data_IF_197774920285
#
_entry.id   IF_197774920285
#
_cell.length_a   1.000
_cell.length_b   1.000
_cell.length_c   1.000
_cell.angle_alpha   90.00
_cell.angle_beta   90.00
_cell.angle_gamma   90.00
#
_symmetry.space_group_name_H-M   'P 1'
#
loop_
_entity.id
_entity.type
_entity.pdbx_description
1 polymer ?
#
# COMPACT_ATOMS: atom_id res chain seq x y z
N UNK A 1 -4.10 5.56 3.33
CA UNK A 1 -4.15 7.08 3.20
C UNK A 1 -3.95 7.60 4.54
N UNK A 2 -2.97 8.29 4.83
CA UNK A 2 -3.53 9.12 6.69
C UNK A 2 -3.09 10.69 5.86
N UNK A 3 -3.79 11.35 6.94
CA UNK A 3 -3.65 12.77 6.76
C UNK A 3 -2.03 13.44 6.45
N UNK A 4 -1.36 12.26 7.05
CA UNK A 4 0.13 12.50 6.98
C UNK A 4 1.09 11.85 6.19
N UNK A 5 0.36 10.67 5.60
CA UNK A 5 1.09 10.67 4.06
C UNK A 5 0.55 9.15 3.48
N UNK A 6 0.91 8.33 2.90
CA UNK A 6 0.83 6.80 2.22
C UNK A 6 1.96 6.29 2.66
N UNK A 7 1.02 4.77 2.58
CA UNK A 7 2.16 3.92 2.66
C UNK A 7 1.15 2.78 1.70
N UNK A 8 2.72 2.39 1.00
CA UNK A 8 2.26 1.53 0.08
C UNK A 8 3.04 0.04 0.80
N UNK A 9 2.29 -1.16 0.67
CA UNK A 9 2.73 -2.28 0.92
C UNK A 9 2.94 -3.77 0.37
N UNK A 10 3.63 -4.70 0.23
CA UNK A 10 3.61 -5.66 -0.48
C UNK A 10 3.48 -6.79 1.04
N UNK A 11 1.82 -7.47 1.14
CA UNK A 11 1.15 -7.84 2.09
C UNK A 11 1.53 -9.47 2.02
N UNK A 12 2.01 -9.99 0.72
CA UNK A 12 2.28 -11.50 0.25
C UNK A 12 3.79 -11.80 0.62
N UNK A 13 4.87 -11.13 0.34
CA UNK A 13 6.36 -10.95 1.07
C UNK A 13 6.52 -10.34 2.26
N UNK A 14 5.80 -9.08 2.63
CA UNK A 14 6.00 -8.55 4.09
C UNK A 14 5.39 -8.99 5.05
N UNK A 15 4.73 -7.91 5.71
CA UNK A 15 3.97 -8.30 7.18
C UNK A 15 2.97 -9.14 7.38
N UNK A 16 2.13 -9.43 6.27
CA UNK A 16 1.26 -10.29 6.69
C UNK A 16 1.69 -12.00 5.81
N UNK A 17 3.27 -12.03 6.05
CA UNK A 17 3.74 -13.44 5.50
C UNK A 17 3.48 -14.05 6.95
N UNK A 18 3.01 -14.74 7.07
CA UNK A 18 2.68 -15.91 8.58
C UNK A 18 3.60 -16.23 9.20
N UNK A 19 4.97 -16.28 8.78
CA UNK A 19 6.19 -16.56 9.73
C UNK A 19 6.68 -15.58 9.84
N UNK A 20 6.37 -14.27 9.60
CA UNK A 20 7.16 -12.66 10.19
C UNK A 20 5.95 -12.46 11.17
N UNK A 21 4.59 -12.65 10.30
CA UNK A 21 3.43 -12.29 11.26
C UNK A 21 4.04 -12.62 12.82
N UNK A 22 3.82 -13.90 12.89
CA UNK A 22 4.21 -14.84 13.90
C UNK A 22 5.65 -14.17 14.78
N UNK A 23 6.43 -14.22 13.76
CA UNK A 23 7.62 -13.24 14.35
C UNK A 23 7.53 -12.01 14.81
N UNK A 24 6.91 -11.22 14.14
CA UNK A 24 6.72 -9.76 15.05
C UNK A 24 5.63 -9.93 16.24
N UNK A 25 4.91 -11.09 16.74
CA UNK A 25 4.27 -11.06 18.01
C UNK A 25 5.37 -11.21 19.76
N UNK A 26 6.29 -12.31 18.78
CA UNK A 26 7.60 -11.90 19.61
C UNK A 26 8.39 -10.56 20.39
N UNK A 27 8.51 -10.26 20.98
CA UNK A 27 9.26 -9.00 21.14
C UNK A 27 10.73 -9.47 21.09
N UNK A 28 11.44 -10.54 20.70
CA UNK A 28 12.85 -10.49 21.21
C UNK A 28 13.07 -11.05 18.91
N UNK A 29 12.23 -10.78 18.61
CA UNK A 29 12.10 -11.80 16.95
C UNK A 29 11.60 -10.38 15.93
N UNK A 30 10.92 -9.64 16.27
CA UNK A 30 10.29 -8.45 16.07
C UNK A 30 11.39 -7.63 15.35
N UNK A 31 12.57 -7.44 15.49
CA UNK A 31 13.82 -6.23 15.16
C UNK A 31 14.35 -6.96 13.56
N UNK A 32 14.40 -8.87 13.89
CA UNK A 32 15.00 -9.08 12.90
C UNK A 32 13.47 -9.31 11.71
N UNK A 33 12.56 -9.59 11.98
CA UNK A 33 11.50 -9.72 11.12
C UNK A 33 11.35 -8.15 10.41
N UNK A 34 11.50 -7.35 11.31
CA UNK A 34 11.43 -5.76 10.69
C UNK A 34 12.77 -5.56 9.52
N UNK A 35 13.90 -6.70 9.81
CA UNK A 35 14.60 -5.96 8.76
C UNK A 35 14.68 -6.97 7.42
N UNK A 36 13.53 -7.96 7.93
CA UNK A 36 13.15 -8.52 6.22
C UNK A 36 12.13 -7.66 5.16
N UNK A 37 11.61 -7.51 6.00
CA UNK A 37 10.33 -6.70 5.25
C UNK A 37 10.79 -5.05 4.91
N UNK A 38 11.69 -4.78 5.53
CA UNK A 38 12.15 -3.26 4.45
C UNK A 38 11.81 -2.81 3.37
N UNK A 39 12.36 -3.43 2.77
CA UNK A 39 12.20 -3.30 1.10
C UNK A 39 10.98 -3.65 0.92
N UNK A 40 9.86 -4.25 1.54
CA UNK A 40 8.03 -4.93 1.50
C UNK A 40 7.30 -3.82 1.63
N UNK A 41 7.75 -2.10 2.13
CA UNK A 41 7.06 -1.34 2.12
C UNK A 41 7.61 0.08 2.20
N UNK A 42 6.81 1.08 1.56
CA UNK A 42 7.12 2.40 1.24
C UNK A 42 6.50 3.66 1.61
N UNK A 43 7.07 4.46 2.39
CA UNK A 43 6.28 5.36 3.41
C UNK A 43 6.63 6.56 2.53
N UNK A 44 5.50 7.44 2.04
CA UNK A 44 5.37 8.68 1.00
C UNK A 44 4.90 9.94 2.23
N UNK A 45 6.03 10.76 2.79
CA UNK A 45 5.56 11.66 3.78
C UNK A 45 4.33 12.77 2.73
N UNK A 46 3.23 12.96 2.71
CA UNK A 46 2.30 13.90 2.40
C UNK A 46 1.28 14.44 3.03
N UNK A 47 1.12 15.82 3.26
CA UNK A 47 -0.40 16.21 3.72
C UNK A 47 -1.16 16.11 2.83
N UNK A 48 -2.66 15.67 3.72
CA UNK A 48 -3.53 14.99 2.82
C UNK A 48 -4.42 16.05 3.49
N UNK A 49 -5.19 17.16 3.16
CA UNK A 49 -6.29 17.96 3.75
C UNK A 49 -7.60 16.81 3.56
N UNK A 50 -8.08 17.54 4.82
CA UNK A 50 -9.32 16.86 5.01
C UNK A 50 -10.84 17.55 4.33
N UNK A 51 -11.93 16.87 4.05
CA UNK A 51 -12.95 17.50 3.23
C UNK A 51 -12.45 17.78 1.97
N UNK A 52 -11.10 17.30 1.15
CA UNK A 52 -11.04 17.98 -0.23
C UNK A 52 -10.82 16.64 -1.05
N UNK A 53 -11.52 16.70 -2.22
CA UNK A 53 -11.57 15.75 -3.60
C UNK A 53 -9.73 15.45 -3.88
N UNK A 54 -9.50 14.52 -3.58
CA UNK A 54 -8.27 14.30 -4.78
C UNK A 54 -8.41 13.21 -5.87
N UNK A 55 -7.86 13.43 -7.06
CA UNK A 55 -7.77 11.95 -7.85
C UNK A 55 -6.40 11.27 -8.03
N UNK A 56 -6.76 10.06 -7.36
CA UNK A 56 -6.19 9.00 -7.52
C UNK A 56 -6.07 8.00 -8.02
N UNK A 57 -5.20 7.50 -8.46
CA UNK A 57 -4.21 6.75 -9.73
C UNK A 57 -3.77 5.82 -8.78
N UNK A 58 -3.78 4.52 -9.13
CA UNK A 58 -3.06 2.96 -8.46
C UNK A 58 -2.74 2.69 -9.62
N UNK A 59 -1.71 2.60 -10.24
CA UNK A 59 -1.12 1.61 -11.15
C UNK A 59 -0.01 0.45 -10.36
N UNK A 60 0.09 -0.68 -11.06
CA UNK A 60 0.12 -1.80 -10.90
C UNK A 60 0.63 -2.70 -11.90
N UNK A 61 1.98 -2.84 -12.33
CA UNK A 61 2.69 -3.49 -13.40
C UNK A 61 3.83 -4.37 -12.89
N UNK A 62 3.51 -6.05 -13.34
CA UNK A 62 4.40 -6.51 -12.61
C UNK A 62 4.76 -6.78 -11.29
N UNK A 63 5.70 -6.23 -10.42
CA UNK A 63 6.45 -6.11 -9.24
C UNK A 63 6.50 -4.64 -8.93
N UNK A 64 5.63 -3.91 -9.71
CA UNK A 64 5.84 -2.03 -9.27
C UNK A 64 4.30 -1.85 -9.40
N UNK A 65 4.50 -0.48 -8.11
CA UNK A 65 3.15 -0.45 -7.71
C UNK A 65 3.87 0.60 -7.59
N UNK A 66 2.79 2.18 -8.54
CA UNK A 66 2.77 3.47 -8.85
C UNK A 66 1.65 4.31 -7.83
N UNK A 67 1.57 4.84 -7.08
CA UNK A 67 0.38 6.21 -6.45
C UNK A 67 0.91 7.23 -7.17
N UNK A 68 0.00 8.01 -7.48
CA UNK A 68 -0.22 9.74 -8.30
C UNK A 68 -1.52 10.41 -7.14
N UNK A 69 -1.58 11.38 -6.83
CA UNK A 69 -2.61 11.81 -6.49
C UNK A 69 -2.60 13.44 -7.57
N UNK A 70 -3.94 13.74 -8.28
CA UNK A 70 -3.90 15.09 -9.00
C UNK A 70 -3.10 14.84 -10.27
N UNK A 71 -2.60 13.61 -10.64
CA UNK A 71 -1.82 13.10 -11.76
C UNK A 71 0.03 13.42 -11.40
N UNK A 72 -0.03 13.49 -9.97
CA UNK A 72 1.42 13.62 -9.60
C UNK A 72 1.70 12.59 -9.13
N UNK A 73 2.81 11.61 -9.55
CA UNK A 73 3.23 10.46 -8.81
C UNK A 73 3.48 10.94 -7.13
N UNK A 74 2.94 10.33 -6.11
CA UNK A 74 3.40 10.44 -4.71
C UNK A 74 3.77 9.53 -4.37
N UNK A 75 3.93 8.36 -4.52
CA UNK A 75 4.38 7.02 -4.12
C UNK A 75 4.82 6.31 -4.62
N UNK A 76 5.67 5.03 -4.58
CA UNK A 76 6.39 3.47 -5.74
C UNK A 76 6.76 2.85 -4.71
N UNK A 77 6.55 1.50 -5.15
CA UNK A 77 6.70 0.20 -4.95
C UNK A 77 7.11 -0.47 -5.60
N UNK A 78 8.45 -1.28 -5.03
CA UNK A 78 8.88 -2.47 -6.33
C UNK A 78 9.05 -3.79 -5.18
N UNK A 79 7.99 -4.69 -5.17
CA UNK A 79 8.20 -5.38 -4.30
C UNK A 79 7.79 -7.15 -5.06
N UNK A 80 8.26 -8.37 -4.72
CA UNK A 80 7.87 -9.74 -5.75
C UNK A 80 6.36 -9.79 -5.15
N UNK A 81 5.93 -10.14 -4.27
CA UNK A 81 4.61 -10.29 -3.56
C UNK A 81 3.76 -9.29 -4.73
N UNK A 82 4.37 -7.98 -5.10
CA UNK A 82 2.58 -7.71 -6.07
C UNK A 82 3.25 -8.35 -7.42
N UNK A 83 4.02 -9.23 -7.98
CA UNK A 83 3.79 -9.81 -8.98
C UNK A 83 2.77 -11.02 -9.18
N UNK A 84 2.25 -11.09 -8.39
CA UNK A 84 1.14 -12.35 -7.89
C UNK A 84 0.38 -12.48 -9.08
N UNK A 85 0.23 -13.57 -9.97
CA UNK A 85 -0.40 -13.77 -11.11
C UNK A 85 -1.91 -13.75 -11.10
N UNK A 86 -2.66 -13.86 -9.81
CA UNK A 86 -4.10 -13.76 -9.60
C UNK A 86 -4.10 -12.40 -8.70
N UNK A 87 -5.18 -11.51 -9.23
CA UNK A 87 -5.50 -10.40 -8.63
C UNK A 87 -7.26 -9.78 -8.92
N UNK A 88 -7.91 -10.37 -8.28
CA UNK A 88 -9.64 -10.50 -8.63
C UNK A 88 -10.32 -9.38 -7.77
N UNK A 89 -9.14 -9.27 -6.72
CA UNK A 89 -10.38 -8.36 -5.47
C UNK A 89 -9.41 -6.81 -5.47
N UNK A 90 -10.40 -5.35 -5.10
CA UNK A 90 -9.70 -4.75 -5.03
C UNK A 90 -10.97 -4.24 -3.77
N UNK A 91 -10.18 -3.79 -2.89
CA UNK A 91 -11.49 -3.37 -1.28
C UNK A 91 -10.91 -1.93 -0.84
N UNK A 92 -11.90 -1.47 -0.46
CA UNK A 92 -11.96 -0.07 0.43
C UNK A 92 -11.63 -0.62 2.27
N UNK A 93 -10.94 -0.41 3.02
CA UNK A 93 -10.85 -0.43 4.27
C UNK A 93 -10.61 0.44 4.71
N UNK A 94 -11.27 1.31 5.42
CA UNK A 94 -12.21 2.78 6.13
C UNK A 94 -12.18 2.37 8.01
N UNK A 95 -10.92 3.20 8.31
CA UNK A 95 -11.00 3.03 9.92
C UNK A 95 -11.45 4.68 10.34
N UNK A 96 -12.51 4.64 11.76
CA UNK A 96 -12.98 5.29 12.38
C UNK A 96 -13.70 6.49 11.86
N UNK A 97 -13.38 6.61 11.00
CA UNK A 97 -13.47 8.26 10.11
C UNK A 97 -14.46 8.16 8.51
N UNK A 98 -15.50 8.62 8.49
CA UNK A 98 -15.93 8.83 7.00
C UNK A 98 -14.91 9.13 5.93
N UNK A 99 -15.25 8.05 5.04
CA UNK A 99 -14.55 8.93 3.61
C UNK A 99 -15.91 8.62 2.43
N UNK A 100 -15.37 9.67 1.80
CA UNK A 100 -15.89 9.33 0.41
C UNK A 100 -15.33 9.04 -0.78
N UNK A 101 -15.56 8.04 -1.63
CA UNK A 101 -15.29 7.31 -3.01
C UNK A 101 -16.37 7.79 -4.13
N UNK A 102 -15.75 8.21 -4.96
CA UNK A 102 -16.42 8.86 -6.84
C UNK A 102 -16.01 7.83 -7.41
N UNK A 103 -16.64 7.82 -8.62
CA UNK A 103 -15.91 8.03 -10.28
C UNK A 103 -14.71 6.70 -9.86
N UNK A 104 -15.02 5.55 -9.14
CA UNK A 104 -14.29 4.28 -8.93
C UNK A 104 -14.42 3.96 -11.35
N UNK A 105 -13.09 3.66 -11.07
CA UNK A 105 -12.44 3.04 -12.53
C UNK A 105 -12.05 2.03 -12.21
N UNK A 106 -11.84 0.58 -12.59
CA UNK A 106 -11.26 -0.57 -12.67
C UNK A 106 -10.54 -0.50 -14.39
N UNK A 107 -9.24 -0.97 -14.62
CA UNK A 107 -8.82 -1.23 -16.33
C UNK A 107 -7.64 -1.90 -15.84
N UNK A 108 -7.28 -2.59 -16.94
CA UNK A 108 -5.79 -3.40 -17.22
C UNK A 108 -5.08 -2.23 -17.61
N UNK A 109 -3.83 -2.22 -16.81
CA UNK A 109 -2.98 -1.16 -16.62
C UNK A 109 -1.95 -1.60 -18.31
N UNK A 110 -1.40 -0.26 -18.85
CA UNK A 110 -0.61 -0.42 -20.68
C UNK A 110 0.85 -0.91 -20.41
#
# INVERSE_FOLDING_TARGET
>A
FTPNGIRLGDDKEGIMRNDIFEARRDPARKAAADEQIKDRSSWSPLKIEQQKWYAVAIELVEDRMRVSLDGKPVGYLQSPGLAHETKTSFHFTVSDSAIEFDDVHIWKAR
#
